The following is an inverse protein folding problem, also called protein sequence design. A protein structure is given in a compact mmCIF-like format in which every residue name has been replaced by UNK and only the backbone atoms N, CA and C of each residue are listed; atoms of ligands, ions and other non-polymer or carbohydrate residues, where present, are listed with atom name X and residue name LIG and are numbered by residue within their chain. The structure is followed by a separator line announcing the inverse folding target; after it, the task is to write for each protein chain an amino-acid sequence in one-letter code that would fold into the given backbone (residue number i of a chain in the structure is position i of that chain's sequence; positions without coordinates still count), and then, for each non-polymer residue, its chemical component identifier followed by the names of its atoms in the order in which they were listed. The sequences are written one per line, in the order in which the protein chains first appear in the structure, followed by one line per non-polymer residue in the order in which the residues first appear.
data_IF_470545417147
#
_entry.id   IF_470545417147
#
_cell.length_a   1.000
_cell.length_b   1.000
_cell.length_c   1.000
_cell.angle_alpha   90.00
_cell.angle_beta   90.00
_cell.angle_gamma   90.00
#
_symmetry.space_group_name_H-M   'P 1'
#
loop_
_entity.id
_entity.type
_entity.pdbx_description
1 polymer ?
#
# COMPACT_ATOMS: atom_id res chain seq x y z
N UNK A 1 -21.54 2.44 -10.17
CA UNK A 1 -20.62 1.06 -10.33
C UNK A 1 -19.65 2.07 -9.34
N UNK A 2 -18.54 2.87 -9.83
CA UNK A 2 -17.46 3.65 -9.20
C UNK A 2 -18.18 4.41 -8.11
N UNK A 3 -19.10 5.01 -7.55
CA UNK A 3 -19.52 5.41 -6.40
C UNK A 3 -19.31 4.03 -4.92
N UNK A 4 -19.65 3.24 -5.34
CA UNK A 4 -19.48 1.43 -4.30
C UNK A 4 -17.85 1.77 -3.84
N UNK A 5 -16.65 2.12 -4.89
CA UNK A 5 -15.79 1.87 -4.49
C UNK A 5 -15.00 2.63 -3.92
N UNK A 6 -15.29 3.86 -3.97
CA UNK A 6 -15.03 5.45 -3.69
C UNK A 6 -15.20 5.37 -2.12
N UNK A 7 -15.88 4.79 -1.44
CA UNK A 7 -16.23 4.64 -0.03
C UNK A 7 -15.65 3.48 0.24
N UNK A 8 -14.91 2.63 -0.51
CA UNK A 8 -14.67 1.72 0.25
C UNK A 8 -13.23 1.49 0.62
N UNK A 9 -12.67 0.96 1.51
CA UNK A 9 -11.28 0.69 1.99
C UNK A 9 -11.15 -0.83 2.33
N UNK A 10 -9.47 -1.60 2.22
CA UNK A 10 -8.99 -2.61 2.11
C UNK A 10 -8.06 -3.26 3.22
N UNK A 11 -8.69 -3.73 3.96
CA UNK A 11 -8.17 -3.96 5.44
C UNK A 11 -7.19 -5.66 4.93
N UNK A 12 -5.81 -5.70 5.32
CA UNK A 12 -5.33 -6.81 5.25
C UNK A 12 -5.50 -7.97 6.45
N UNK A 13 -5.89 -8.78 6.56
CA UNK A 13 -5.21 -9.54 7.94
C UNK A 13 -4.16 -10.16 8.13
N UNK A 14 -3.75 -9.50 9.46
CA UNK A 14 -2.40 -9.95 9.88
C UNK A 14 -1.81 -11.32 10.51
N UNK A 15 -2.90 -12.03 10.07
CA UNK A 15 -2.95 -13.83 10.53
C UNK A 15 -1.79 -14.40 9.64
N UNK A 16 -1.06 -14.88 9.77
CA UNK A 16 0.17 -15.29 9.47
C UNK A 16 -0.20 -16.13 8.09
N UNK A 17 -1.32 -17.18 8.36
CA UNK A 17 -1.58 -17.92 7.78
C UNK A 17 -3.34 -17.48 6.89
N UNK A 18 -3.27 -16.24 7.32
CA UNK A 18 -4.62 -16.07 6.37
C UNK A 18 -4.44 -15.28 5.40
N UNK A 19 -3.74 -13.95 5.59
CA UNK A 19 -3.44 -12.57 4.72
C UNK A 19 -4.37 -12.51 4.07
N UNK A 20 -5.49 -12.42 3.75
CA UNK A 20 -7.03 -12.14 3.17
C UNK A 20 -7.46 -10.75 2.96
N UNK A 21 -7.34 -10.22 2.27
CA UNK A 21 -8.06 -9.20 2.13
C UNK A 21 -9.63 -8.29 2.48
N UNK A 22 -10.27 -7.90 3.13
CA UNK A 22 -11.26 -7.71 3.38
C UNK A 22 -11.66 -5.90 3.01
N UNK A 23 -13.11 -6.08 2.38
CA UNK A 23 -13.80 -4.46 1.78
C UNK A 23 -14.72 -4.31 2.96
N UNK A 24 -14.01 -2.79 3.63
CA UNK A 24 -14.72 -2.36 4.73
C UNK A 24 -15.19 -0.71 3.84
N UNK A 25 -16.34 -0.23 4.55
CA UNK A 25 -16.64 1.08 4.18
C UNK A 25 -15.40 1.97 5.13
N UNK A 26 -15.26 3.46 4.53
CA UNK A 26 -14.57 4.28 5.17
C UNK A 26 -14.97 4.41 6.43
N UNK A 27 -16.54 4.56 6.72
CA UNK A 27 -17.23 4.69 8.94
C UNK A 27 -16.46 3.64 9.26
N UNK A 28 -16.72 2.48 8.77
CA UNK A 28 -16.39 1.09 10.22
C UNK A 28 -14.92 1.53 9.99
N UNK A 29 -14.50 1.76 8.36
CA UNK A 29 -13.02 1.52 8.81
C UNK A 29 -12.25 2.53 10.29
N UNK A 30 -12.55 3.82 10.22
CA UNK A 30 -12.74 4.49 11.58
C UNK A 30 -12.43 4.09 12.79
N UNK A 31 -13.13 2.94 13.08
CA UNK A 31 -13.66 2.50 14.19
C UNK A 31 -12.46 1.59 14.76
N UNK A 32 -11.65 1.76 13.83
CA UNK A 32 -10.22 0.37 13.89
C UNK A 32 -8.87 1.40 14.26
N UNK A 33 -7.93 1.28 15.00
CA UNK A 33 -6.57 2.28 15.25
C UNK A 33 -5.96 0.94 14.15
N UNK A 34 -5.14 2.37 12.85
CA UNK A 34 -4.54 1.47 12.11
C UNK A 34 -3.08 1.42 12.80
N UNK A 35 -2.77 1.71 13.91
CA UNK A 35 -1.38 1.41 14.44
C UNK A 35 -1.59 0.10 15.64
N UNK A 36 -2.75 -0.87 15.54
CA UNK A 36 -2.99 -2.24 16.14
C UNK A 36 -3.51 -2.69 14.82
N UNK A 37 -2.97 -4.28 15.15
CA UNK A 37 -2.78 -4.83 14.11
C UNK A 37 -4.58 -5.76 14.24
N UNK A 38 -4.86 -5.83 12.59
CA UNK A 38 -6.04 -6.15 12.28
C UNK A 38 -6.58 -7.66 11.46
N UNK A 39 -7.44 -8.08 12.16
CA UNK A 39 -7.60 -9.39 11.72
C UNK A 39 -9.34 -9.53 11.34
N UNK A 40 -9.76 -10.82 10.78
CA UNK A 40 -11.09 -10.68 10.11
C UNK A 40 -11.96 -10.97 11.09
N UNK A 41 -11.92 -11.40 12.15
CA UNK A 41 -12.83 -11.30 13.30
C UNK A 41 -13.12 -9.95 13.82
N UNK A 42 -12.49 -9.14 13.60
CA UNK A 42 -12.75 -7.50 14.22
C UNK A 42 -13.38 -6.48 12.47
N UNK A 43 -13.59 -7.60 11.73
CA UNK A 43 -14.43 -7.62 10.56
C UNK A 43 -15.98 -6.83 10.64
N UNK A 44 -16.90 -5.72 10.77
CA UNK A 44 -17.98 -5.74 11.09
C UNK A 44 -19.26 -6.55 10.52
N UNK A 45 -18.61 -6.66 8.87
CA UNK A 45 -19.54 -7.57 8.08
C UNK A 45 -19.42 -9.20 8.70
N UNK A 46 -20.34 -9.48 9.12
CA UNK A 46 -20.47 -10.80 9.44
C UNK A 46 -20.51 -11.76 8.37
N UNK A 47 -20.18 -11.69 6.99
CA UNK A 47 -20.51 -12.56 5.72
C UNK A 47 -18.79 -12.58 5.67
N UNK A 48 -17.94 -11.80 5.97
CA UNK A 48 -16.19 -11.83 6.06
C UNK A 48 -15.90 -11.68 7.36
N UNK A 49 -16.24 -12.41 8.65
CA UNK A 49 -15.27 -11.62 9.26
C UNK A 49 -15.00 -12.90 10.03
N UNK A 50 -14.20 -14.17 8.84
CA UNK A 50 -13.58 -15.39 9.83
C UNK A 50 -12.51 -15.37 8.86
N UNK A 51 -11.47 -16.11 8.77
CA UNK A 51 -9.99 -16.48 8.17
C UNK A 51 -10.64 -17.63 7.07
N UNK A 52 -11.72 -18.44 7.47
CA UNK A 52 -12.02 -19.28 6.64
C UNK A 52 -12.77 -18.79 5.97
N UNK A 53 -13.50 -18.45 5.54
CA UNK A 53 -14.18 -17.35 4.80
C UNK A 53 -13.86 -17.03 3.31
N UNK A 54 -13.48 -16.87 2.51
CA UNK A 54 -12.88 -16.89 0.90
C UNK A 54 -12.64 -15.76 0.79
N UNK A 55 -11.99 -15.02 0.10
CA UNK A 55 -11.37 -13.37 -0.21
C UNK A 55 -12.39 -12.80 -1.09
N UNK A 56 -12.98 -11.64 -0.77
CA UNK A 56 -14.17 -10.70 -1.73
C UNK A 56 -13.01 -10.97 -2.94
N UNK A 57 -14.13 -10.70 -4.22
CA UNK A 57 -13.60 -10.78 -5.24
C UNK A 57 -13.31 -9.21 -5.77
N UNK A 58 -12.06 -8.53 -5.44
CA UNK A 58 -11.59 -7.57 -5.58
C UNK A 58 -11.76 -7.11 -7.77
N UNK A 59 -12.14 -6.19 -8.08
CA UNK A 59 -12.41 -6.17 -9.35
C UNK A 59 -10.84 -6.09 -10.04
N UNK A 60 -10.71 -6.06 -11.27
CA UNK A 60 -9.77 -5.69 -11.93
C UNK A 60 -8.91 -5.03 -12.31
N UNK A 61 -7.73 -4.33 -12.24
CA UNK A 61 -6.99 -3.00 -11.66
C UNK A 61 -6.98 -2.45 -13.68
N UNK A 62 -7.50 -2.63 -14.12
CA UNK A 62 -7.06 -2.53 -15.62
C UNK A 62 -9.38 -2.07 -15.66
N UNK A 63 -10.06 -2.71 -15.05
CA UNK A 63 -11.59 -1.83 -14.83
C UNK A 63 -11.18 -0.78 -14.18
N UNK A 64 -10.67 -0.94 -13.04
CA UNK A 64 -10.65 0.21 -11.76
C UNK A 64 -10.24 1.28 -12.37
N UNK A 65 -8.89 1.32 -13.51
CA UNK A 65 -8.33 2.76 -13.90
C UNK A 65 -9.01 2.99 -15.22
N UNK A 66 -10.18 2.09 -15.92
CA UNK A 66 -11.06 2.79 -17.17
C UNK A 66 -11.92 3.84 -15.94
N UNK A 67 -12.40 3.59 -15.23
CA UNK A 67 -13.60 3.97 -14.05
C UNK A 67 -12.65 5.20 -13.27
N UNK A 68 -11.50 5.40 -13.44
CA UNK A 68 -10.64 6.59 -12.99
C UNK A 68 -10.43 6.10 -11.53
N UNK A 69 -10.20 4.82 -11.22
CA UNK A 69 -9.47 4.26 -9.77
C UNK A 69 -8.31 3.56 -9.88
N UNK A 70 -8.04 3.75 -8.58
CA UNK A 70 -6.68 2.65 -8.48
C UNK A 70 -6.01 2.53 -7.25
N UNK A 71 -5.64 1.60 -7.13
CA UNK A 71 -5.04 0.63 -5.84
C UNK A 71 -4.36 1.70 -5.17
N UNK A 72 -4.42 2.57 -3.84
CA UNK A 72 -2.84 2.99 -3.54
C UNK A 72 -2.54 2.30 -2.31
N UNK A 73 -0.96 1.71 -2.09
CA UNK A 73 -0.45 1.31 -1.25
C UNK A 73 -0.15 2.00 0.05
N UNK A 74 -0.53 2.09 0.94
CA UNK A 74 -0.47 3.32 2.13
C UNK A 74 1.21 2.39 2.81
N UNK A 75 2.08 3.69 2.25
CA UNK A 75 3.29 2.88 3.52
C UNK A 75 3.21 4.13 4.42
N UNK A 76 3.38 4.10 5.40
CA UNK A 76 3.78 5.05 6.63
C UNK A 76 4.67 5.92 6.44
N UNK A 77 4.12 7.52 6.92
CA UNK A 77 5.52 8.28 7.23
C UNK A 77 6.32 7.96 7.80
N UNK A 78 7.21 8.18 7.18
CA UNK A 78 8.48 8.07 8.33
C UNK A 78 9.70 6.83 7.43
N UNK A 79 8.86 6.27 6.59
CA UNK A 79 9.55 4.77 6.09
C UNK A 79 10.43 5.24 5.47
N UNK A 80 11.86 4.15 5.27
CA UNK A 80 12.47 4.06 3.93
C UNK A 80 12.16 3.27 3.18
N UNK A 81 12.77 3.83 1.88
CA UNK A 81 12.17 3.15 0.76
C UNK A 81 13.24 3.12 -0.54
N UNK A 82 13.45 3.17 -0.97
CA UNK A 82 14.27 2.92 -2.49
C UNK A 82 13.47 3.41 -3.40
N UNK A 83 13.73 4.46 -4.19
CA UNK A 83 13.52 5.20 -5.57
C UNK A 83 13.87 4.78 -6.64
N UNK A 84 13.18 4.03 -7.70
CA UNK A 84 13.52 3.75 -9.04
C UNK A 84 13.26 4.67 -10.42
N UNK A 85 13.99 5.25 -10.85
CA UNK A 85 13.78 6.25 -11.88
C UNK A 85 14.62 5.23 -12.84
N UNK A 86 13.64 5.40 -14.03
CA UNK A 86 14.38 5.10 -15.53
C UNK A 86 15.89 5.98 -15.53
N UNK A 87 16.81 5.63 -15.90
CA UNK A 87 17.82 6.42 -16.54
C UNK A 87 18.77 6.87 -15.19
N UNK A 88 18.19 6.61 -13.81
CA UNK A 88 19.09 6.55 -12.85
C UNK A 88 19.39 5.39 -12.00
N UNK A 89 20.29 5.40 -10.67
CA UNK A 89 20.67 4.53 -9.85
C UNK A 89 19.52 4.83 -8.87
N UNK A 90 19.02 3.23 -8.46
CA UNK A 90 17.98 3.07 -6.95
C UNK A 90 18.69 4.15 -6.21
N UNK A 91 17.94 5.06 -5.46
CA UNK A 91 18.64 6.27 -4.55
C UNK A 91 17.60 5.91 -3.19
N UNK A 92 17.67 5.55 -2.12
CA UNK A 92 17.29 5.79 -1.02
C UNK A 92 16.57 7.13 -0.42
N UNK A 93 15.35 6.97 -0.23
CA UNK A 93 14.76 8.12 0.49
C UNK A 93 13.49 7.63 1.44
N UNK A 94 12.96 9.09 2.04
CA UNK A 94 12.75 9.08 2.99
C UNK A 94 11.36 9.46 2.95
N UNK A 95 9.68 7.86 3.39
CA UNK A 95 8.52 9.17 2.80
C UNK A 95 8.26 10.28 4.03
N UNK A 96 7.93 11.04 3.35
CA UNK A 96 7.63 12.94 4.31
C UNK A 96 6.47 13.13 3.93
N UNK A 97 5.96 13.78 4.63
CA UNK A 97 4.39 14.78 4.60
C UNK A 97 4.71 15.78 3.17
N UNK A 98 3.77 16.26 2.54
CA UNK A 98 3.91 17.29 1.35
C UNK A 98 4.06 18.61 2.42
N UNK A 99 5.25 19.38 1.67
CA UNK A 99 5.62 20.85 2.53
C UNK A 99 4.59 21.62 2.68
N UNK A 100 3.72 21.68 1.82
CA UNK A 100 2.86 22.62 1.16
C UNK A 100 1.12 22.35 2.11
N UNK A 101 0.83 21.04 2.34
CA UNK A 101 -0.42 20.35 2.72
C UNK A 101 -0.21 19.89 3.72
N UNK A 102 0.72 19.67 4.31
CA UNK A 102 1.02 18.33 5.38
C UNK A 102 0.37 17.00 5.19
N UNK A 103 -0.11 16.92 3.90
CA UNK A 103 -0.21 15.54 4.15
C UNK A 103 0.05 14.73 3.38
N UNK A 104 -0.14 13.53 3.44
CA UNK A 104 0.88 11.87 3.06
C UNK A 104 0.84 11.96 1.85
N UNK A 105 0.27 12.82 1.05
CA UNK A 105 -0.08 12.53 -0.44
C UNK A 105 -0.20 13.64 -1.12
N UNK A 106 -0.11 14.73 -1.94
CA UNK A 106 -0.53 15.45 -2.62
C UNK A 106 -1.29 14.82 -3.40
N UNK A 107 -1.22 14.00 -4.41
CA UNK A 107 -1.97 13.30 -5.70
C UNK A 107 -2.06 11.93 -5.30
N UNK A 108 -3.35 11.00 -5.81
CA UNK A 108 -3.20 9.78 -5.78
C UNK A 108 -2.22 8.66 -6.16
N UNK A 109 -1.23 9.53 -6.85
CA UNK A 109 -0.22 8.45 -7.58
C UNK A 109 1.11 8.88 -7.48
N UNK A 110 1.23 10.15 -6.08
CA UNK A 110 2.71 10.33 -5.86
C UNK A 110 2.75 10.86 -4.31
N UNK A 111 4.15 9.69 -3.62
CA UNK A 111 4.65 10.32 -2.65
C UNK A 111 5.77 11.49 -2.80
N UNK A 112 5.81 12.38 -2.00
CA UNK A 112 6.49 13.32 -1.56
C UNK A 112 7.77 12.39 -0.29
N UNK A 113 9.07 12.80 -0.95
CA UNK A 113 10.16 12.27 -1.04
C UNK A 113 11.10 12.81 -0.18
N UNK A 114 12.37 12.35 0.64
CA UNK A 114 13.44 12.91 0.76
C UNK A 114 14.95 12.08 0.67
N UNK A 115 15.73 12.70 0.06
CA UNK A 115 16.88 11.26 0.00
C UNK A 115 17.94 11.60 0.43
N UNK A 116 18.26 10.39 0.49
CA UNK A 116 19.75 9.98 1.99
C UNK A 116 20.88 10.61 0.89
N UNK A 117 21.16 12.08 0.49
CA UNK A 117 21.87 12.36 -0.53
C UNK A 117 22.49 13.97 0.21
N UNK A 118 24.09 13.85 0.07
CA UNK A 118 24.41 15.52 0.37
C UNK A 118 24.64 15.90 -1.41
N UNK A 119 24.05 17.02 -1.90
CA UNK A 119 23.04 17.91 -0.60
C UNK A 119 21.64 17.07 -0.48
N UNK A 120 21.08 17.12 0.24
CA UNK A 120 19.36 16.38 0.48
C UNK A 120 18.36 17.27 -0.65
N UNK A 121 18.21 15.79 -1.44
CA UNK A 121 16.96 16.93 -2.16
C UNK A 121 15.76 16.05 -1.57
N UNK A 122 14.47 16.67 -2.74
CA UNK A 122 13.27 16.35 -2.15
C UNK A 122 12.42 16.61 -3.43
N UNK A 123 11.35 15.33 -3.32
CA UNK A 123 10.78 15.78 -4.65
C UNK A 123 9.29 14.60 -4.86
N UNK A 124 8.56 14.72 -5.85
CA UNK A 124 7.47 14.04 -5.69
C UNK A 124 8.01 12.79 -6.66
N UNK A 125 7.57 11.19 -6.18
CA UNK A 125 7.97 10.38 -7.13
C UNK A 125 6.61 9.55 -6.92
N UNK A 126 6.36 8.97 -7.66
CA UNK A 126 5.24 7.97 -8.33
C UNK A 126 5.16 6.87 -7.82
N UNK A 127 4.21 6.22 -7.09
CA UNK A 127 4.23 4.87 -6.23
C UNK A 127 4.62 3.85 -7.14
N UNK A 128 4.64 3.95 -8.35
CA UNK A 128 5.29 2.79 -9.23
C UNK A 128 6.89 2.52 -8.92
N UNK A 129 7.42 3.69 -9.09
CA UNK A 129 8.91 4.39 -8.64
C UNK A 129 9.27 3.31 -7.12
N UNK A 130 8.70 3.53 -6.40
CA UNK A 130 9.26 3.15 -4.58
C UNK A 130 8.71 1.86 -4.72
N UNK A 131 10.18 1.29 -3.96
CA UNK A 131 10.01 0.00 -3.26
C UNK A 131 10.27 0.26 -1.82
N UNK A 132 9.73 -0.79 -1.03
CA UNK A 132 10.10 -1.02 0.61
C UNK A 132 12.10 -1.03 0.56
N UNK A 133 12.56 -0.15 1.21
CA UNK A 133 14.12 -0.11 1.09
C UNK A 133 14.34 -1.66 2.50
N UNK A 134 14.89 -2.69 1.48
CA UNK A 134 14.92 -3.58 2.58
C UNK A 134 16.92 -4.09 3.00
N UNK A 135 16.72 -4.13 4.34
CA UNK A 135 17.66 -3.53 4.79
C UNK A 135 18.41 -5.44 5.62
N UNK A 136 17.53 -6.58 5.03
CA UNK A 136 18.40 -7.90 5.82
C UNK A 136 19.31 -7.90 4.09
N UNK A 137 20.61 -8.00 4.31
CA UNK A 137 21.61 -8.37 3.96
C UNK A 137 21.43 -9.85 3.28
N UNK A 138 20.92 -10.66 2.98
CA UNK A 138 20.43 -11.97 1.96
C UNK A 138 21.38 -11.74 1.14
N UNK A 139 22.61 -12.24 1.43
CA UNK A 139 23.75 -13.04 0.05
C UNK A 139 22.96 -13.36 -0.94
N UNK A 140 23.19 -12.72 -2.07
CA UNK A 140 22.57 -13.09 -3.67
C UNK A 140 23.21 -14.76 -3.70
N UNK A 141 22.49 -15.20 -3.11
CA UNK A 141 22.91 -16.83 -3.77
C UNK A 141 21.87 -17.34 -4.40
N UNK A 142 22.33 -17.37 -5.66
CA UNK A 142 21.37 -18.17 -6.82
C UNK A 142 20.93 -19.10 -6.35
N UNK A 143 19.57 -19.29 -6.11
CA UNK A 143 18.45 -20.16 -6.54
C UNK A 143 17.51 -19.78 -7.89
N UNK A 144 17.33 -20.95 -8.34
CA UNK A 144 16.11 -21.09 -9.32
C UNK A 144 14.39 -20.06 -8.65
N UNK A 145 13.93 -19.16 -9.96
CA UNK A 145 12.65 -18.42 -9.78
C UNK A 145 11.66 -19.66 -10.03
N UNK A 146 11.21 -19.89 -8.71
CA UNK A 146 10.44 -20.20 -8.42
C UNK A 146 9.11 -19.35 -8.44
N UNK A 147 8.36 -19.89 -9.75
CA UNK A 147 6.95 -19.13 -9.89
C UNK A 147 6.11 -19.26 -8.67
N UNK A 148 6.02 -18.26 -7.81
CA UNK A 148 4.94 -17.96 -6.91
C UNK A 148 4.07 -16.78 -6.92
N UNK A 149 2.95 -17.04 -7.22
CA UNK A 149 2.02 -15.79 -7.22
C UNK A 149 2.41 -14.39 -6.55
N UNK A 150 1.89 -13.36 -7.11
CA UNK A 150 2.59 -12.03 -6.42
C UNK A 150 1.57 -11.55 -4.84
N UNK A 151 2.05 -12.52 -3.94
CA UNK A 151 1.89 -12.22 -2.47
C UNK A 151 2.80 -11.55 -2.24
N UNK A 152 2.84 -10.26 -2.02
CA UNK A 152 4.23 -9.43 -1.81
C UNK A 152 3.52 -9.08 -0.26
N UNK A 153 4.46 -10.33 1.08
CA UNK A 153 4.72 -9.87 2.17
C UNK A 153 5.04 -8.54 2.72
N UNK A 154 4.17 -7.15 2.87
CA UNK A 154 4.68 -6.33 3.51
C UNK A 154 4.65 -6.65 5.00
N UNK A 155 5.07 -6.24 5.72
CA UNK A 155 5.25 -6.31 7.26
C UNK A 155 5.12 -5.22 8.06
N UNK A 156 4.11 -4.26 7.61
CA UNK A 156 3.93 -3.33 8.02
C UNK A 156 2.38 -2.90 7.11
N UNK A 157 1.49 -2.36 8.27
CA UNK A 157 -0.04 -2.17 7.77
C UNK A 157 -0.06 -1.17 6.41
N UNK A 158 -0.84 -2.17 5.63
CA UNK A 158 -0.94 -1.77 4.45
C UNK A 158 -2.17 -1.17 3.77
N UNK A 159 -3.18 -0.41 4.34
CA UNK A 159 -4.20 0.30 4.11
C UNK A 159 -4.21 -0.01 2.55
N UNK A 160 -5.05 -0.13 1.22
CA UNK A 160 -5.46 -0.07 0.52
C UNK A 160 -6.66 1.11 0.16
N UNK A 161 -6.27 2.09 -0.12
CA UNK A 161 -6.94 3.24 -0.07
C UNK A 161 -7.37 3.69 -1.46
N UNK A 162 -8.86 3.54 -1.73
CA UNK A 162 -9.14 4.16 -3.38
C UNK A 162 -9.55 5.74 -3.51
N UNK A 163 -8.39 6.22 -3.96
CA UNK A 163 -8.74 7.70 -4.32
C UNK A 163 -9.20 7.80 -5.75
N UNK A 164 -9.69 8.71 -5.91
CA UNK A 164 -10.23 9.38 -7.30
C UNK A 164 -9.07 10.22 -7.35
N UNK A 165 -8.17 10.55 -8.70
CA UNK A 165 -7.19 11.43 -9.16
C UNK A 165 -8.01 12.96 -9.40
N UNK A 166 -9.37 12.83 -9.51
CA UNK A 166 -10.38 13.82 -9.67
C UNK A 166 -10.86 14.49 -8.25
#
# INVERSE_FOLDING_TARGET
EAAFYLNKVWLQCENKHCLKWRILSKQDAKQYDLNKPWFCHLNSDTSFNNCSVPEENVPEESYLCKIGLRFVYSHTMGSLVVVNLRGWPSWPAILCPNPVTGEETCYVNYYHVEYLGKPHTRGFVSVESIKPYCTSFQKLSNEPAITRSNRRQFHSFTVLTMKNPF
#
